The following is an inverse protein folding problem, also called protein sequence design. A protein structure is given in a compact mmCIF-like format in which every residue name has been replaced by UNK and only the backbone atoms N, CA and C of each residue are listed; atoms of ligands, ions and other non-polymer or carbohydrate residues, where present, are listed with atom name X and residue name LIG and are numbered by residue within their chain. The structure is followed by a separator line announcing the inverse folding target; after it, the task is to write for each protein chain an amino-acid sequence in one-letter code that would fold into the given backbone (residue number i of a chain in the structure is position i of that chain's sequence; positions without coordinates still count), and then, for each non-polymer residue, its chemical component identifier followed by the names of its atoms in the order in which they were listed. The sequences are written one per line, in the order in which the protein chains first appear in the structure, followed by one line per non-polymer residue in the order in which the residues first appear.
data_IF_512847153093
#
_entry.id   IF_512847153093
#
_cell.length_a   1.000
_cell.length_b   1.000
_cell.length_c   1.000
_cell.angle_alpha   90.00
_cell.angle_beta   90.00
_cell.angle_gamma   90.00
#
_symmetry.space_group_name_H-M   'P 1'
#
loop_
_entity.id
_entity.type
_entity.pdbx_description
1 polymer ?
#
# COMPACT_ATOMS: atom_id res chain seq x y z
N UNK A 1 -7.32 16.38 2.09
CA UNK A 1 -6.23 15.25 2.07
C UNK A 1 -6.32 14.95 3.51
N UNK A 2 -6.68 13.35 4.00
CA UNK A 2 -6.67 13.47 5.61
C UNK A 2 -5.61 13.52 6.10
N UNK A 3 -5.33 14.04 7.44
CA UNK A 3 -4.57 14.60 8.15
C UNK A 3 -3.98 13.44 9.30
N UNK A 4 -5.14 12.22 9.93
CA UNK A 4 -4.93 11.49 10.60
C UNK A 4 -5.04 9.82 9.71
N UNK A 5 -4.80 8.74 10.17
CA UNK A 5 -5.22 7.54 9.86
C UNK A 5 -6.51 7.60 10.31
N UNK A 6 -7.20 7.86 11.34
CA UNK A 6 -8.29 7.61 11.64
C UNK A 6 -9.38 8.53 10.72
N UNK A 7 -9.01 9.65 10.38
CA UNK A 7 -9.73 10.33 9.30
C UNK A 7 -9.91 9.38 7.95
N UNK A 8 -8.79 9.14 7.39
CA UNK A 8 -9.02 7.91 6.67
C UNK A 8 -9.76 6.57 6.61
N UNK A 9 -9.88 6.09 7.87
CA UNK A 9 -10.13 4.87 7.99
C UNK A 9 -12.19 5.07 8.10
N UNK A 10 -12.04 5.87 8.80
CA UNK A 10 -13.75 6.74 9.25
C UNK A 10 -13.93 7.02 7.94
N UNK A 11 -13.86 7.71 6.86
CA UNK A 11 -14.58 7.90 5.36
C UNK A 11 -14.20 6.42 4.27
N UNK A 12 -13.35 5.81 4.53
CA UNK A 12 -13.35 4.53 3.77
C UNK A 12 -15.20 3.52 4.14
N UNK A 13 -15.08 3.80 5.10
CA UNK A 13 -16.43 3.05 6.57
C UNK A 13 -17.31 3.74 6.23
N UNK A 14 -17.57 5.03 5.85
CA UNK A 14 -18.55 6.23 5.28
C UNK A 14 -19.03 5.82 4.06
N UNK A 15 -18.06 5.82 3.27
CA UNK A 15 -18.36 5.72 1.51
C UNK A 15 -18.45 4.66 1.45
N UNK A 16 -18.28 3.43 2.01
CA UNK A 16 -18.48 1.86 2.19
C UNK A 16 -17.30 2.03 0.77
N UNK A 17 -16.16 2.22 0.95
CA UNK A 17 -15.23 1.79 0.07
C UNK A 17 -14.48 0.29 0.16
N UNK A 18 -14.91 -0.35 -0.70
CA UNK A 18 -14.81 -1.72 -0.98
C UNK A 18 -12.96 -2.33 -0.95
N UNK A 19 -12.03 -1.28 -1.74
CA UNK A 19 -10.80 -1.06 -1.96
C UNK A 19 -9.99 -0.62 -1.99
N UNK A 20 -8.95 -0.58 -2.01
CA UNK A 20 -7.57 0.23 -1.93
C UNK A 20 -6.57 0.26 -2.82
N UNK A 21 -6.31 1.12 -4.55
CA UNK A 21 -4.83 1.02 -4.50
C UNK A 21 -3.85 1.76 -4.04
N UNK A 22 -2.80 0.81 -4.05
CA UNK A 22 -1.48 1.40 -2.99
C UNK A 22 -0.71 1.53 -3.91
N UNK A 23 -0.08 3.06 -4.52
CA UNK A 23 0.83 2.94 -5.50
C UNK A 23 1.95 3.46 -4.67
N UNK A 24 2.90 3.35 -5.67
CA UNK A 24 4.69 3.68 -5.32
C UNK A 24 5.53 4.17 -6.67
N UNK A 25 6.48 4.18 -6.64
CA UNK A 25 7.32 4.48 -7.87
C UNK A 25 8.54 3.60 -7.86
N UNK A 26 9.05 2.75 -9.08
CA UNK A 26 10.03 1.89 -8.93
C UNK A 26 11.36 2.73 -9.53
N UNK A 27 12.58 2.58 -9.40
CA UNK A 27 13.73 3.43 -9.34
C UNK A 27 13.79 4.74 -10.47
N UNK A 28 13.15 3.97 -11.76
CA UNK A 28 13.51 4.19 -12.86
C UNK A 28 12.35 5.27 -13.48
N UNK A 29 11.40 5.42 -11.95
CA UNK A 29 10.06 6.37 -11.97
C UNK A 29 8.84 5.83 -13.13
N UNK A 30 8.59 4.68 -13.03
CA UNK A 30 7.73 3.75 -13.26
C UNK A 30 6.73 3.76 -11.99
N UNK A 31 5.36 4.59 -12.38
CA UNK A 31 4.02 3.62 -11.37
C UNK A 31 3.66 2.48 -11.10
N UNK A 32 3.94 1.86 -10.03
CA UNK A 32 4.09 0.29 -9.71
C UNK A 32 2.36 0.86 -8.58
N UNK A 33 1.27 -0.29 -8.84
CA UNK A 33 0.07 -0.61 -8.08
C UNK A 33 -0.05 -1.90 -7.80
N UNK A 34 -1.03 -2.11 -6.63
CA UNK A 34 -1.60 -3.18 -6.39
C UNK A 34 -2.55 -3.01 -5.63
N UNK A 35 -4.40 -3.70 -5.24
CA UNK A 35 -5.04 -3.55 -5.05
C UNK A 35 -5.44 -4.31 -3.53
N UNK A 36 -5.18 -3.63 -2.71
CA UNK A 36 -5.87 -4.72 -1.52
C UNK A 36 -7.64 -4.51 -1.28
N UNK A 37 -8.55 -5.21 -0.78
CA UNK A 37 -9.58 -5.31 -0.03
C UNK A 37 -9.72 -3.79 0.78
N UNK A 38 -10.79 -3.19 1.03
CA UNK A 38 -10.48 -2.20 2.00
C UNK A 38 -10.41 -2.70 3.70
N UNK A 39 -10.88 -3.59 4.08
CA UNK A 39 -11.20 -4.08 5.07
C UNK A 39 -9.69 -4.74 5.73
N UNK A 40 -8.69 -4.77 4.92
CA UNK A 40 -7.29 -5.40 5.01
C UNK A 40 -6.58 -4.18 5.68
N UNK A 41 -7.31 -2.41 5.35
CA UNK A 41 -6.32 -1.42 5.66
C UNK A 41 -7.11 -0.82 7.59
N UNK A 42 -6.49 -1.08 7.73
CA UNK A 42 -6.29 -1.27 9.34
C UNK A 42 -5.28 0.17 10.02
N UNK A 43 -5.38 0.47 11.46
CA UNK A 43 -4.61 1.26 12.03
C UNK A 43 -2.83 0.34 11.96
N UNK A 44 -2.78 -1.01 11.99
CA UNK A 44 -1.27 -1.15 11.90
C UNK A 44 -0.69 -1.08 10.62
N UNK A 45 -1.72 -1.43 9.85
CA UNK A 45 -1.52 -1.73 8.42
C UNK A 45 -0.99 -0.07 7.62
N UNK A 46 -1.50 0.66 8.50
CA UNK A 46 -0.86 2.48 7.86
C UNK A 46 0.32 2.68 8.96
N UNK A 47 0.77 1.65 10.10
CA UNK A 47 2.02 2.49 10.75
C UNK A 47 3.02 1.54 10.28
N UNK A 48 2.72 0.20 10.11
CA UNK A 48 4.05 -0.92 9.94
C UNK A 48 3.90 -0.98 8.28
N UNK A 49 3.16 -0.45 7.57
CA UNK A 49 3.14 -0.70 6.17
C UNK A 49 2.80 -2.22 5.06
N UNK A 50 2.51 -2.18 4.18
CA UNK A 50 2.41 -3.37 3.28
C UNK A 50 2.97 -3.87 2.67
N UNK A 51 3.51 -5.73 2.70
CA UNK A 51 4.28 -6.57 2.16
C UNK A 51 4.25 -6.65 1.09
N UNK A 52 5.17 -6.34 0.00
CA UNK A 52 5.23 -6.66 -1.48
C UNK A 52 6.39 -7.82 -2.24
N UNK A 53 6.10 -7.69 -3.12
CA UNK A 53 7.90 -8.86 -3.39
C UNK A 53 8.57 -7.96 -4.27
N UNK A 54 9.74 -7.38 -3.48
CA UNK A 54 10.61 -6.46 -4.13
C UNK A 54 11.27 -6.67 -5.05
N UNK A 55 11.82 -7.83 -5.07
CA UNK A 55 12.49 -8.70 -6.45
C UNK A 55 11.92 -8.62 -7.77
N UNK A 56 10.63 -8.29 -7.90
CA UNK A 56 9.67 -8.38 -8.97
C UNK A 56 9.47 -6.33 -9.60
N UNK A 57 10.43 -5.76 -8.96
CA UNK A 57 10.57 -4.78 -8.77
C UNK A 57 11.96 -4.17 -9.15
N UNK A 58 11.78 -2.91 -10.31
CA UNK A 58 13.14 -2.64 -11.09
C UNK A 58 14.10 -1.46 -9.97
N UNK A 59 15.42 -2.54 -9.66
CA UNK A 59 15.94 -1.32 -8.55
C UNK A 59 15.80 -1.69 -7.52
N UNK A 60 14.70 -2.17 -6.94
CA UNK A 60 14.71 -2.88 -5.26
C UNK A 60 15.26 -3.93 -5.13
N UNK A 61 14.89 -5.43 -4.70
CA UNK A 61 15.65 -6.23 -4.08
C UNK A 61 16.10 -7.46 -4.55
N UNK A 62 16.97 -8.25 -4.34
CA UNK A 62 17.04 -9.44 -5.40
C UNK A 62 16.35 -10.60 -4.36
N UNK A 63 15.81 -11.55 -5.41
CA UNK A 63 14.90 -13.24 -5.40
C UNK A 63 15.25 -13.38 -3.54
N UNK A 64 16.81 -13.38 -3.24
CA UNK A 64 16.91 -13.96 -1.89
C UNK A 64 16.51 -13.28 -0.37
N UNK A 65 16.24 -11.81 -0.84
CA UNK A 65 16.21 -10.84 -0.26
C UNK A 65 14.49 -10.32 -0.57
N UNK A 66 13.60 -10.73 -1.53
CA UNK A 66 12.50 -10.24 -1.57
C UNK A 66 11.60 -9.56 -1.26
N UNK A 67 11.40 -9.93 0.25
CA UNK A 67 10.43 -8.93 1.20
C UNK A 67 10.66 -7.95 1.36
N UNK A 68 10.06 -6.82 0.96
CA UNK A 68 9.66 -5.26 1.21
C UNK A 68 8.45 -5.09 1.83
#
# INVERSE_FOLDING_TARGET
MFQTADELLAYVKEEGIETVDVRFCDLPGVMQHFTAPADFIDADVLEEGLSFDGSSIRGFQKIHESDM
#
